data_IF_075333692002
#
_entry.id   IF_075333692002
#
_cell.length_a   1.000
_cell.length_b   1.000
_cell.length_c   1.000
_cell.angle_alpha   90.00
_cell.angle_beta   90.00
_cell.angle_gamma   90.00
#
_symmetry.space_group_name_H-M   'P 1'
#
loop_
_entity.id
_entity.type
_entity.pdbx_description
1 polymer ?
#
# COMPACT_ATOMS: atom_id res chain seq x y z
N UNK A 1 -1.36 8.85 19.93
CA UNK A 1 -0.78 8.13 18.78
C UNK A 1 -0.58 6.56 19.51
N UNK A 2 -1.06 5.66 19.21
CA UNK A 2 -0.68 4.26 19.76
C UNK A 2 0.76 3.17 19.05
N UNK A 3 1.43 3.03 20.27
CA UNK A 3 2.55 2.76 19.72
C UNK A 3 2.27 0.96 19.28
N UNK A 4 3.17 0.13 18.52
CA UNK A 4 2.94 -0.70 17.94
C UNK A 4 4.37 -1.24 18.01
N UNK A 5 4.62 -2.83 18.60
CA UNK A 5 5.99 -3.27 18.38
C UNK A 5 5.99 -4.31 18.01
N UNK A 6 7.18 -4.44 17.15
CA UNK A 6 7.34 -5.72 15.96
C UNK A 6 9.04 -5.99 16.59
N UNK A 7 8.61 -7.43 16.37
CA UNK A 7 10.03 -8.50 16.30
C UNK A 7 10.48 -8.78 14.89
N UNK A 8 11.32 -8.53 14.44
CA UNK A 8 11.83 -8.49 13.14
C UNK A 8 12.93 -9.48 13.19
N UNK A 9 12.93 -10.47 11.72
CA UNK A 9 14.13 -11.57 11.82
C UNK A 9 15.72 -10.30 11.47
N UNK A 10 17.04 -10.77 11.28
CA UNK A 10 17.78 -9.57 10.70
C UNK A 10 17.98 -9.52 9.42
N UNK A 11 17.32 -10.16 8.38
CA UNK A 11 17.15 -10.09 7.44
C UNK A 11 16.45 -8.70 6.87
N UNK A 12 15.00 -9.24 7.42
CA UNK A 12 13.78 -8.09 7.38
C UNK A 12 14.90 -6.72 8.10
N UNK A 13 15.04 -6.63 8.73
CA UNK A 13 15.64 -5.62 9.30
C UNK A 13 16.40 -4.78 8.90
N UNK A 14 17.85 -5.08 8.03
CA UNK A 14 18.56 -5.25 7.70
C UNK A 14 17.78 -4.06 5.86
N UNK A 15 16.69 -4.64 5.11
CA UNK A 15 16.10 -4.52 3.81
C UNK A 15 15.35 -3.12 4.52
N UNK A 16 14.31 -2.67 6.05
CA UNK A 16 13.90 -2.18 6.27
C UNK A 16 15.29 -0.76 6.09
N UNK A 17 16.12 -1.32 7.35
CA UNK A 17 17.26 -0.04 6.92
C UNK A 17 17.89 0.23 5.67
N UNK A 18 17.97 -0.19 4.68
CA UNK A 18 18.31 -0.12 3.45
C UNK A 18 16.88 0.87 2.79
N UNK A 19 15.92 0.30 3.10
CA UNK A 19 14.42 1.20 2.41
C UNK A 19 14.57 2.57 3.02
N UNK A 20 14.94 2.83 4.59
CA UNK A 20 15.32 4.50 5.39
C UNK A 20 15.77 4.94 4.37
N UNK A 21 17.38 4.45 4.48
CA UNK A 21 18.50 5.20 4.02
C UNK A 21 18.06 5.68 2.43
N UNK A 22 17.67 4.88 1.46
CA UNK A 22 17.72 5.02 0.05
C UNK A 22 16.21 6.44 -0.55
N UNK A 23 15.70 5.74 0.46
CA UNK A 23 13.88 6.96 0.01
C UNK A 23 13.98 8.08 0.88
N UNK A 24 14.52 8.48 2.04
CA UNK A 24 15.24 9.37 2.64
C UNK A 24 13.60 9.40 3.81
N UNK A 25 13.48 8.53 4.34
CA UNK A 25 12.89 8.32 5.64
C UNK A 25 13.54 8.32 6.58
N UNK A 26 12.51 9.17 7.76
CA UNK A 26 13.64 9.54 8.90
C UNK A 26 13.72 8.41 10.26
N UNK A 27 12.80 7.10 10.02
CA UNK A 27 13.00 6.17 10.63
C UNK A 27 11.68 4.81 10.24
N UNK A 28 12.18 3.74 11.18
CA UNK A 28 11.87 2.79 10.55
C UNK A 28 10.15 2.34 10.57
N UNK A 29 9.82 2.94 11.96
CA UNK A 29 8.14 3.38 11.77
C UNK A 29 7.76 3.94 10.54
N UNK A 30 8.44 4.97 10.36
CA UNK A 30 8.10 5.48 8.97
C UNK A 30 8.00 5.52 7.90
N UNK A 31 8.93 4.01 7.51
CA UNK A 31 8.67 3.22 6.37
C UNK A 31 7.45 2.26 6.56
N UNK A 32 7.89 1.55 7.81
CA UNK A 32 6.27 0.55 8.26
C UNK A 32 5.05 1.15 7.62
N UNK A 33 4.84 2.69 8.10
CA UNK A 33 3.61 3.41 8.15
C UNK A 33 3.27 3.39 6.88
N UNK A 34 4.26 3.97 5.93
CA UNK A 34 4.13 3.73 4.33
C UNK A 34 3.17 2.80 3.66
N UNK A 35 4.21 1.66 3.85
CA UNK A 35 4.21 0.32 3.28
C UNK A 35 2.24 -0.49 4.11
N UNK A 36 1.95 0.27 5.03
CA UNK A 36 0.57 -0.11 5.06
C UNK A 36 -0.14 0.60 4.70
N UNK A 37 -0.05 1.82 4.23
CA UNK A 37 -0.74 2.57 3.54
C UNK A 37 -1.09 2.60 2.23
N UNK A 38 0.71 1.80 1.47
CA UNK A 38 0.19 1.15 0.27
C UNK A 38 -0.75 -0.07 0.20
N UNK A 39 -0.44 -0.81 1.03
CA UNK A 39 -1.57 -2.52 1.59
C UNK A 39 -2.85 -2.16 1.35
N UNK A 40 -3.64 -1.01 2.32
CA UNK A 40 -4.31 -0.60 2.68
C UNK A 40 -5.16 -0.08 1.12
N UNK A 41 -4.55 0.61 0.35
CA UNK A 41 -4.84 1.18 -0.87
C UNK A 41 -4.81 0.50 -1.86
N UNK A 42 -4.11 -1.12 -2.07
CA UNK A 42 -3.88 -1.79 -2.45
C UNK A 42 -5.43 -3.20 -2.37
N UNK A 43 -5.37 -3.16 -1.11
CA UNK A 43 -6.92 -3.87 -0.69
C UNK A 43 -7.94 -3.33 -0.86
N UNK A 44 -8.07 -1.71 -1.09
CA UNK A 44 -9.12 -1.04 -1.25
C UNK A 44 -9.31 -0.77 -3.20
N UNK A 45 -8.28 -0.95 -3.58
CA UNK A 45 -8.68 -0.84 -5.08
C UNK A 45 -9.16 -2.17 -5.62
N UNK A 46 -8.37 -3.52 -4.73
CA UNK A 46 -8.78 -5.05 -5.21
C UNK A 46 -10.31 -4.99 -4.96
N UNK A 47 -11.16 -4.23 -3.73
CA UNK A 47 -12.29 -4.68 -3.06
C UNK A 47 -12.94 -3.61 -4.54
N UNK A 48 -12.92 -2.53 -4.97
CA UNK A 48 -13.59 -1.24 -5.67
C UNK A 48 -13.25 -2.37 -7.12
N UNK A 49 -12.44 -2.49 -7.69
CA UNK A 49 -12.39 -3.29 -9.26
C UNK A 49 -13.72 -4.81 -8.90
N UNK A 50 -13.24 -5.70 -7.74
CA UNK A 50 -14.36 -6.54 -7.73
C UNK A 50 -16.06 -6.18 -7.52
N UNK A 51 -16.75 -5.04 -6.58
CA UNK A 51 -17.30 -4.80 -7.22
C UNK A 51 -17.96 -4.30 -8.69
N UNK A 52 -17.64 -4.22 -8.96
CA UNK A 52 -17.27 -2.84 -10.67
C UNK A 52 -17.79 -4.17 -11.59
N UNK A 53 -17.02 -5.52 -11.39
CA UNK A 53 -17.41 -6.69 -11.80
C UNK A 53 -18.31 -7.39 -11.70
N UNK A 54 -18.75 -7.05 -10.28
CA UNK A 54 -19.94 -7.68 -10.20
C UNK A 54 -21.37 -6.77 -10.55
N UNK A 55 -21.17 -5.43 -11.35
CA UNK A 55 -22.26 -4.93 -12.01
C UNK A 55 -22.43 -5.34 -13.34
N UNK A 56 -23.66 -4.94 -14.15
CA UNK A 56 -23.56 -5.33 -15.47
C UNK A 56 -22.78 -4.36 -15.82
N UNK A 57 -22.26 -4.36 -17.58
CA UNK A 57 -21.60 -4.08 -18.52
C UNK A 57 -22.47 -2.39 -18.49
N UNK A 58 -21.99 -1.17 -18.79
CA UNK A 58 -22.06 -0.08 -18.63
C UNK A 58 -22.44 0.13 -20.49
N UNK A 59 -23.46 1.08 -20.89
CA UNK A 59 -23.07 1.86 -22.27
C UNK A 59 -21.98 1.82 -22.46
N UNK A 60 -21.82 1.80 -23.93
CA UNK A 60 -20.02 2.10 -24.86
C UNK A 60 -20.09 3.82 -24.43
N UNK A 61 -18.76 3.90 -24.09
CA UNK A 61 -18.13 5.14 -23.49
C UNK A 61 -18.34 6.11 -24.81
N UNK A 62 -19.22 7.36 -25.11
CA UNK A 62 -19.02 7.82 -26.04
C UNK A 62 -17.39 8.34 -26.68
N UNK A 63 -17.31 8.39 -27.54
CA UNK A 63 -15.90 8.80 -28.65
C UNK A 63 -15.77 10.19 -28.41
N UNK A 64 -15.20 10.34 -27.53
CA UNK A 64 -14.58 11.89 -28.01
C UNK A 64 -14.21 12.48 -29.60
N UNK A 65 -15.29 13.75 -29.85
CA UNK A 65 -15.27 14.11 -31.35
C UNK A 65 -14.03 15.13 -31.17
#
# INVERSE_FOLDING_TARGET
MSTMNISLPDALKAFVDEQVSQRGYGTSSEYVRELIRRDQARVQLREVLLAGAATPPGAPADTAS
#
